data_IF_966673074951
#
_entry.id   IF_966673074951
#
_cell.length_a   1.000
_cell.length_b   1.000
_cell.length_c   1.000
_cell.angle_alpha   90.00
_cell.angle_beta   90.00
_cell.angle_gamma   90.00
#
_symmetry.space_group_name_H-M   'P 1'
#
loop_
_entity.id
_entity.type
_entity.pdbx_description
1 polymer ?
#
# COMPACT_ATOMS: atom_id res chain seq x y z
N UNK A 1 0.00 2.08 5.82
CA UNK A 1 0.67 1.78 6.39
C UNK A 1 0.22 2.04 8.03
N UNK A 2 -1.05 2.72 7.99
CA UNK A 2 -1.71 2.72 9.30
C UNK A 2 -2.34 1.47 9.81
N UNK A 3 -2.50 0.38 9.04
CA UNK A 3 -2.65 -1.14 9.07
C UNK A 3 -1.73 -2.13 9.99
N UNK A 4 -0.22 -1.53 9.41
CA UNK A 4 0.84 -2.33 10.25
C UNK A 4 0.72 -1.88 11.58
N UNK A 5 0.71 -0.67 11.65
CA UNK A 5 0.64 0.02 12.97
C UNK A 5 -0.06 -0.37 14.26
N UNK A 6 -1.78 -0.57 13.67
CA UNK A 6 -2.80 -1.20 14.07
C UNK A 6 -2.50 -2.79 15.01
N UNK A 7 -2.08 -3.40 13.46
CA UNK A 7 -1.70 -4.96 13.64
C UNK A 7 -0.71 -4.85 14.54
N UNK A 8 0.34 -4.69 14.78
CA UNK A 8 1.06 -4.76 15.78
C UNK A 8 0.92 -3.91 17.01
N UNK A 9 -0.19 -3.29 17.38
CA UNK A 9 -0.55 -2.48 18.50
C UNK A 9 0.60 -1.13 18.72
N UNK A 10 1.07 -0.78 17.77
CA UNK A 10 2.13 0.78 17.85
C UNK A 10 1.68 2.07 17.65
N UNK A 11 1.76 2.46 18.75
CA UNK A 11 0.48 3.95 18.62
C UNK A 11 1.37 5.07 17.54
N UNK A 12 0.42 5.46 16.94
CA UNK A 12 0.82 6.54 15.99
C UNK A 12 0.16 7.85 15.45
N UNK A 13 0.22 8.63 15.11
CA UNK A 13 -0.84 9.97 15.01
C UNK A 13 -0.69 10.04 13.35
N UNK A 14 -1.99 10.52 13.12
CA UNK A 14 -1.59 10.87 11.76
C UNK A 14 -1.95 12.21 11.14
N UNK A 15 -0.85 12.72 10.39
CA UNK A 15 -1.22 14.01 9.76
C UNK A 15 -1.21 14.32 8.53
N UNK A 16 -2.63 14.61 7.83
CA UNK A 16 -3.65 15.17 6.62
C UNK A 16 -2.73 16.22 6.03
N UNK A 17 -2.21 15.84 4.58
CA UNK A 17 -1.15 16.83 3.93
C UNK A 17 -2.08 17.06 2.75
N UNK A 18 -2.51 18.31 2.38
CA UNK A 18 -2.84 18.64 1.01
C UNK A 18 -2.19 18.28 -0.25
N UNK A 19 -2.81 17.57 -1.17
CA UNK A 19 -2.53 17.75 -2.33
C UNK A 19 -2.25 18.35 -3.62
N UNK A 20 -0.54 18.88 -3.68
CA UNK A 20 -0.63 19.77 -4.31
C UNK A 20 0.27 20.56 -3.88
N UNK A 21 0.42 22.12 -4.65
CA UNK A 21 1.29 22.85 -4.69
C UNK A 21 1.53 23.68 -3.82
N UNK A 22 -0.02 23.77 -3.00
CA UNK A 22 -0.26 24.64 -1.75
C UNK A 22 0.75 24.67 -0.61
N UNK A 23 0.62 26.08 -0.55
CA UNK A 23 1.89 26.13 0.95
C UNK A 23 2.32 25.74 1.69
N UNK A 24 0.19 24.99 2.20
CA UNK A 24 0.66 23.69 3.18
C UNK A 24 0.30 22.25 2.49
N UNK A 25 0.49 21.96 1.64
CA UNK A 25 0.49 21.07 0.64
C UNK A 25 1.44 20.36 0.50
N UNK A 26 2.17 19.31 0.18
CA UNK A 26 3.27 18.22 0.11
C UNK A 26 4.14 18.92 -0.67
N UNK A 27 3.91 20.06 -1.66
CA UNK A 27 5.01 20.53 -1.89
C UNK A 27 5.38 22.32 -1.72
N UNK A 28 4.87 22.43 -0.13
CA UNK A 28 5.04 23.28 0.91
C UNK A 28 6.48 22.75 1.70
N UNK A 29 7.32 24.06 2.04
CA UNK A 29 8.35 24.16 2.78
C UNK A 29 8.25 23.12 3.52
N UNK A 30 7.10 23.43 4.83
CA UNK A 30 7.54 22.14 5.96
C UNK A 30 7.00 20.36 5.77
N UNK A 31 6.55 20.51 4.60
CA UNK A 31 6.08 19.17 4.22
C UNK A 31 7.91 18.54 3.63
N UNK A 32 8.25 19.84 3.01
CA UNK A 32 9.37 19.39 2.01
C UNK A 32 10.68 18.82 2.83
N UNK A 33 10.65 19.73 4.07
CA UNK A 33 11.56 19.11 5.39
C UNK A 33 11.73 17.66 5.76
N UNK A 34 10.90 17.10 5.72
CA UNK A 34 10.64 15.61 6.12
C UNK A 34 10.37 14.83 4.82
N UNK A 35 10.03 15.24 3.54
CA UNK A 35 9.86 14.04 2.65
C UNK A 35 10.26 15.34 1.66
N UNK A 36 11.62 15.00 0.87
CA UNK A 36 11.96 15.87 -0.24
C UNK A 36 11.36 15.76 -1.50
N UNK A 37 10.98 14.58 -1.97
CA UNK A 37 9.89 14.03 -2.57
C UNK A 37 8.99 14.68 -2.74
N UNK A 38 8.01 14.89 -1.85
CA UNK A 38 7.30 15.74 -2.09
C UNK A 38 5.83 15.06 -2.27
N UNK A 39 6.11 13.59 -1.25
CA UNK A 39 5.06 12.68 -1.72
C UNK A 39 4.44 12.09 -0.81
N UNK A 40 3.43 11.61 -0.29
CA UNK A 40 3.21 10.80 0.50
C UNK A 40 3.35 9.17 0.49
N UNK A 41 3.28 8.61 1.35
CA UNK A 41 3.31 8.78 2.55
C UNK A 41 4.64 9.11 3.12
N UNK A 42 4.52 9.63 4.24
CA UNK A 42 5.99 9.74 5.10
C UNK A 42 5.62 9.33 6.34
N UNK A 43 7.03 9.62 7.53
CA UNK A 43 7.09 8.81 8.89
C UNK A 43 8.03 9.31 9.50
N UNK A 44 7.75 10.29 10.81
CA UNK A 44 8.09 10.59 11.41
C UNK A 44 8.50 9.62 12.75
N UNK A 45 9.30 9.10 12.93
CA UNK A 45 9.45 7.94 14.79
C UNK A 45 9.76 8.85 15.39
N UNK A 46 9.77 9.44 16.23
CA UNK A 46 10.23 10.33 17.50
C UNK A 46 11.53 9.16 18.41
N UNK A 47 10.66 7.91 18.39
CA UNK A 47 11.40 7.51 19.55
C UNK A 47 12.89 6.83 18.82
N UNK A 48 12.86 6.80 17.65
CA UNK A 48 14.26 6.59 17.24
C UNK A 48 15.62 7.59 16.55
N UNK A 49 14.35 8.89 16.63
CA UNK A 49 15.17 10.14 15.63
C UNK A 49 14.95 9.71 13.66
N UNK A 50 14.18 8.84 13.64
CA UNK A 50 13.85 8.27 12.19
C UNK A 50 12.87 8.88 11.10
N UNK A 51 12.97 9.68 10.19
CA UNK A 51 12.52 10.67 9.43
C UNK A 51 12.62 9.03 7.99
N UNK A 52 11.37 8.54 7.74
CA UNK A 52 11.55 7.86 6.21
C UNK A 52 10.36 8.34 5.32
N UNK A 53 10.49 7.96 4.05
CA UNK A 53 9.57 8.26 3.13
C UNK A 53 9.93 7.14 2.27
N UNK A 54 9.05 6.77 1.01
CA UNK A 54 8.89 6.00 0.27
C UNK A 54 8.08 4.96 1.11
N UNK A 55 6.71 4.41 1.15
CA UNK A 55 6.44 3.12 1.59
C UNK A 55 6.54 2.16 1.92
N UNK A 56 7.94 1.59 0.92
CA UNK A 56 8.65 0.39 1.20
C UNK A 56 9.56 0.21 2.34
N UNK A 57 9.85 1.58 1.68
CA UNK A 57 11.05 1.53 3.32
C UNK A 57 10.80 2.03 4.93
N UNK A 58 9.45 2.42 4.76
CA UNK A 58 8.50 2.65 5.72
C UNK A 58 8.15 1.18 6.11
N UNK A 59 7.69 0.43 5.67
CA UNK A 59 7.70 -0.83 5.51
C UNK A 59 8.72 -2.01 6.48
N UNK A 60 9.74 -2.10 5.50
CA UNK A 60 10.76 -2.29 6.36
C UNK A 60 11.56 -1.68 7.62
N UNK A 61 11.21 -0.43 7.81
CA UNK A 61 11.53 0.33 9.06
C UNK A 61 10.98 -0.46 10.29
N UNK A 62 9.40 -0.46 9.89
CA UNK A 62 8.55 -0.44 11.05
C UNK A 62 9.01 -2.21 11.25
N UNK A 63 9.14 -3.01 10.30
CA UNK A 63 9.15 -4.52 10.78
C UNK A 63 9.91 -4.85 11.42
N UNK A 64 11.59 -4.19 11.09
CA UNK A 64 12.42 -4.47 11.61
C UNK A 64 12.55 -3.66 13.02
N UNK A 65 12.06 -2.37 13.42
CA UNK A 65 12.27 -1.96 14.96
C UNK A 65 11.14 -2.38 15.85
N UNK A 66 10.15 -2.44 15.15
CA UNK A 66 8.57 -2.76 16.09
C UNK A 66 8.14 -4.50 15.92
N UNK A 67 8.39 -5.03 14.50
CA UNK A 67 7.94 -6.69 14.56
C UNK A 67 8.53 -7.54 14.95
N UNK A 68 9.02 -7.15 16.54
CA UNK A 68 9.89 -8.36 17.07
C UNK A 68 9.59 -10.04 17.14
N UNK A 69 8.46 -9.93 16.91
CA UNK A 69 8.10 -11.39 16.89
C UNK A 69 7.73 -12.29 15.18
N UNK A 70 7.87 -10.82 14.37
CA UNK A 70 7.80 -11.13 12.60
C UNK A 70 6.68 -12.03 12.53
N UNK A 71 5.57 -10.96 13.26
CA UNK A 71 4.05 -11.41 13.14
C UNK A 71 3.93 -11.08 11.74
N UNK A 72 4.15 -10.08 10.90
CA UNK A 72 3.84 -9.80 9.50
C UNK A 72 5.16 -9.89 8.58
N UNK A 73 5.84 -10.18 8.77
CA UNK A 73 7.54 -10.25 7.87
C UNK A 73 7.43 -11.69 7.08
N UNK A 74 8.54 -11.81 6.70
CA UNK A 74 8.75 -13.26 5.84
C UNK A 74 8.55 -14.74 6.25
N UNK A 75 7.48 -15.71 5.52
CA UNK A 75 6.92 -16.67 6.17
C UNK A 75 7.94 -18.09 6.43
N UNK A 76 9.23 -17.81 6.85
CA UNK A 76 9.88 -18.86 7.50
C UNK A 76 11.29 -18.06 7.67
N UNK A 77 12.21 -18.61 8.14
CA UNK A 77 13.54 -18.05 8.43
C UNK A 77 14.70 -18.33 6.87
N UNK A 78 14.30 -19.23 6.29
CA UNK A 78 15.13 -18.93 4.83
C UNK A 78 15.42 -17.79 3.92
N UNK A 79 16.32 -18.39 2.87
CA UNK A 79 16.09 -17.46 2.11
C UNK A 79 15.43 -16.91 0.65
N UNK A 80 14.74 -17.86 0.32
CA UNK A 80 13.25 -18.32 0.21
C UNK A 80 11.80 -17.69 0.45
N UNK A 81 11.91 -17.55 1.87
CA UNK A 81 11.19 -16.75 2.49
C UNK A 81 11.39 -15.51 2.48
N UNK A 82 12.39 -14.76 2.40
CA UNK A 82 12.80 -13.57 2.83
C UNK A 82 12.47 -13.07 1.05
N UNK A 83 13.14 -14.08 0.11
CA UNK A 83 12.96 -13.30 -1.38
C UNK A 83 11.44 -12.77 -1.89
N UNK A 84 10.75 -13.84 -1.07
CA UNK A 84 9.20 -14.12 -1.30
C UNK A 84 8.49 -13.14 -0.57
N UNK A 85 8.89 -12.23 -0.03
CA UNK A 85 8.27 -11.21 0.80
C UNK A 85 8.65 -10.43 -0.26
N UNK A 86 10.33 -9.64 -0.10
CA UNK A 86 10.61 -9.05 -1.03
C UNK A 86 10.36 -8.71 -2.30
N UNK A 87 10.29 -9.95 -3.20
CA UNK A 87 9.63 -9.39 -4.33
C UNK A 87 8.16 -8.69 -4.50
N UNK A 88 7.62 -9.58 -3.52
CA UNK A 88 6.07 -8.67 -3.62
C UNK A 88 5.86 -7.58 -3.15
N UNK A 89 6.69 -7.23 -2.29
CA UNK A 89 6.71 -5.58 -1.58
C UNK A 89 7.30 -4.97 -2.92
N UNK A 90 8.38 -5.41 -3.99
CA UNK A 90 8.99 -5.05 -4.66
C UNK A 90 8.18 -4.84 -6.09
N UNK A 91 7.31 -5.73 -6.53
CA UNK A 91 6.01 -5.99 -7.55
C UNK A 91 4.89 -4.69 -7.26
N UNK A 92 4.66 -4.20 -6.03
CA UNK A 92 3.65 -3.43 -5.27
C UNK A 92 4.72 -2.07 -6.41
N UNK A 93 5.79 -1.51 -5.05
CA UNK A 93 6.13 -0.16 -5.69
C UNK A 93 6.54 0.35 -6.79
N UNK A 94 7.26 -0.99 -7.77
CA UNK A 94 7.61 -0.93 -8.59
C UNK A 94 6.68 -1.14 -10.19
N UNK A 95 5.75 -1.54 -9.69
CA UNK A 95 4.39 -2.30 -10.81
C UNK A 95 3.10 -1.83 -10.52
N UNK A 96 2.38 -2.66 -9.68
CA UNK A 96 1.10 -2.48 -9.52
C UNK A 96 0.71 -1.07 -9.34
N UNK A 97 1.34 -0.74 -8.00
CA UNK A 97 1.31 0.85 -7.57
C UNK A 97 1.34 1.48 -8.72
N UNK A 98 2.16 1.90 -9.13
CA UNK A 98 2.54 2.88 -10.60
C UNK A 98 1.76 2.80 -11.23
N UNK A 99 1.39 1.83 -12.26
CA UNK A 99 0.49 1.35 -13.01
C UNK A 99 -1.29 1.77 -12.45
N UNK A 100 -1.63 1.15 -11.79
CA UNK A 100 -3.17 1.89 -10.65
C UNK A 100 -2.66 3.59 -10.72
N UNK A 101 -1.77 4.26 -10.40
CA UNK A 101 -1.41 5.43 -10.39
C UNK A 101 -2.40 6.45 -11.58
N UNK A 102 -0.91 5.73 -12.58
CA UNK A 102 -1.54 5.98 -14.18
C UNK A 102 -2.51 6.19 -14.45
N UNK A 103 -3.15 4.49 -14.16
CA UNK A 103 -4.77 4.85 -14.73
C UNK A 103 -5.57 5.54 -13.95
N UNK A 104 -5.49 5.68 -12.59
CA UNK A 104 -6.62 7.06 -11.83
C UNK A 104 -5.55 8.07 -12.40
N UNK A 105 -4.45 8.61 -12.80
CA UNK A 105 -4.31 9.86 -13.65
C UNK A 105 -4.75 10.07 -14.93
N UNK A 106 -4.80 9.04 -15.75
CA UNK A 106 -5.18 9.31 -17.18
C UNK A 106 -6.75 9.33 -16.99
N UNK A 107 -7.42 8.42 -15.56
CA UNK A 107 -9.16 8.59 -16.13
C UNK A 107 -9.46 9.87 -15.56
N UNK A 108 -8.87 10.00 -14.34
CA UNK A 108 -9.56 11.53 -13.46
C UNK A 108 -9.08 12.60 -13.70
N UNK A 109 -7.55 12.91 -13.42
CA UNK A 109 -7.01 13.98 -13.48
C UNK A 109 -6.05 14.86 -14.93
N UNK A 110 -5.81 14.04 -15.82
CA UNK A 110 -4.95 14.37 -17.44
C UNK A 110 -5.63 15.27 -17.74
N UNK A 111 -5.63 16.43 -18.23
CA UNK A 111 -6.50 17.78 -18.52
C UNK A 111 -6.98 16.72 -20.12
N UNK A 112 -5.87 16.53 -20.54
CA UNK A 112 -6.44 16.07 -21.86
C UNK A 112 -6.85 14.44 -21.85
N UNK A 113 -7.76 14.24 -22.75
CA UNK A 113 -8.55 12.71 -23.15
C UNK A 113 -7.60 12.04 -23.81
N UNK A 114 -6.89 10.73 -23.35
CA UNK A 114 -5.90 9.86 -24.13
C UNK A 114 -5.80 8.63 -23.74
N UNK A 115 -6.70 7.80 -24.95
CA UNK A 115 -7.86 6.55 -24.67
C UNK A 115 -7.16 5.37 -25.00
N UNK A 116 -5.51 5.59 -25.79
CA UNK A 116 -4.68 4.88 -25.71
C UNK A 116 -3.48 4.36 -24.75
N UNK A 117 -2.83 5.73 -24.09
CA UNK A 117 -2.82 5.33 -23.05
C UNK A 117 -3.83 4.70 -21.85
N UNK A 118 -4.63 5.31 -21.61
CA UNK A 118 -5.36 4.38 -20.81
C UNK A 118 -5.37 3.19 -20.76
N UNK A 119 -5.95 2.68 -21.94
CA UNK A 119 -6.12 1.33 -22.17
C UNK A 119 -4.78 0.45 -21.73
N UNK A 120 -3.67 1.30 -22.27
CA UNK A 120 -2.75 0.31 -22.23
C UNK A 120 -2.21 0.08 -20.48
N UNK A 121 -2.48 1.52 -19.82
CA UNK A 121 -2.48 1.29 -18.31
C UNK A 121 -3.07 0.37 -17.42
N UNK A 122 -4.66 0.01 -18.25
CA UNK A 122 -6.04 -0.84 -17.98
C UNK A 122 -4.90 -2.00 -18.05
N UNK A 123 -4.52 -2.28 -19.17
CA UNK A 123 -3.68 -3.42 -19.34
C UNK A 123 -2.78 -4.14 -18.31
N UNK A 124 -2.26 -3.31 -18.12
CA UNK A 124 -0.92 -3.47 -16.82
C UNK A 124 -1.41 -3.71 -16.03
N UNK A 125 -2.47 -3.03 -15.13
CA UNK A 125 -3.31 -3.18 -14.13
C UNK A 125 -3.66 -4.68 -13.99
N UNK A 126 -4.26 -4.90 -15.05
CA UNK A 126 -4.81 -6.37 -15.33
C UNK A 126 -4.21 -7.48 -14.96
N UNK A 127 -2.74 -6.76 -16.19
CA UNK A 127 -1.57 -8.35 -16.08
C UNK A 127 -1.45 -8.10 -14.07
N UNK A 128 -1.48 -7.70 -13.43
CA UNK A 128 -0.82 -7.38 -12.15
C UNK A 128 -1.42 -7.92 -11.39
N UNK A 129 -3.52 -7.88 -11.84
CA UNK A 129 -4.12 -8.47 -10.98
C UNK A 129 -4.41 -10.26 -11.64
N UNK A 130 -4.25 -10.71 -12.76
CA UNK A 130 -3.80 -11.94 -13.02
C UNK A 130 -2.98 -12.59 -12.53
N UNK A 131 -1.42 -12.13 -11.75
CA UNK A 131 -0.14 -12.43 -11.06
C UNK A 131 -0.69 -12.67 -9.46
N UNK A 132 -1.77 -11.60 -9.12
CA UNK A 132 -1.95 -12.11 -7.37
C UNK A 132 -3.54 -12.97 -8.08
N UNK A 133 -4.12 -12.87 -8.59
CA UNK A 133 -5.23 -13.98 -8.35
C UNK A 133 -4.60 -15.37 -8.79
N UNK A 134 -3.16 -15.84 -10.06
CA UNK A 134 -2.29 -16.70 -9.64
C UNK A 134 -1.85 -17.21 -8.32
N UNK A 135 -1.48 -15.99 -7.67
CA UNK A 135 -0.71 -16.30 -6.39
C UNK A 135 -1.94 -16.99 -5.18
N UNK A 136 -2.84 -16.30 -4.99
CA UNK A 136 -3.72 -16.55 -4.18
C UNK A 136 -4.47 -17.81 -4.43
N UNK A 137 -4.43 -18.09 -5.59
CA UNK A 137 -5.03 -19.53 -5.76
C UNK A 137 -4.14 -20.47 -5.35
N UNK A 138 -2.95 -20.32 -5.92
CA UNK A 138 -1.40 -21.03 -5.03
C UNK A 138 -1.19 -21.21 -3.46
N UNK A 139 -1.33 -19.48 -3.20
CA UNK A 139 -1.10 -19.54 -1.71
C UNK A 139 -1.92 -19.49 -0.22
N UNK A 140 -3.75 -19.66 -1.01
CA UNK A 140 -4.69 -19.59 -0.14
C UNK A 140 -5.05 -18.19 -0.20
N UNK A 141 -5.38 -17.60 1.45
CA UNK A 141 -6.13 -17.08 2.14
C UNK A 141 -5.32 -15.63 2.55
N UNK A 142 -4.05 -15.57 2.06
CA UNK A 142 -3.10 -14.17 1.99
C UNK A 142 -2.31 -14.39 0.79
N UNK A 143 -1.50 -13.22 0.30
CA UNK A 143 -0.20 -13.33 -0.62
C UNK A 143 0.82 -13.96 -0.42
N UNK A 144 1.18 -14.03 1.08
CA UNK A 144 2.45 -14.79 1.59
C UNK A 144 1.54 -16.07 1.79
N UNK A 145 1.72 -17.39 1.90
CA UNK A 145 0.51 -18.42 2.59
C UNK A 145 1.16 -18.73 3.71
N UNK A 146 -0.01 -18.53 4.65
CA UNK A 146 0.49 -18.49 6.40
C UNK A 146 -0.77 -18.48 7.06
N UNK A 147 -0.81 -18.29 8.63
CA UNK A 147 -2.02 -18.50 9.57
C UNK A 147 -2.59 -16.95 9.47
N UNK A 148 -2.17 -15.64 8.94
CA UNK A 148 -2.94 -14.26 8.97
C UNK A 148 -1.96 -13.72 7.53
N UNK A 149 -2.61 -12.60 7.94
CA UNK A 149 -2.19 -11.50 7.24
C UNK A 149 -0.43 -10.37 7.24
N UNK A 150 0.10 -10.45 6.04
CA UNK A 150 1.73 -10.37 6.33
C UNK A 150 1.36 -8.87 5.91
N UNK A 151 2.75 -7.84 6.07
CA UNK A 151 2.68 -6.31 5.45
C UNK A 151 2.61 -6.14 3.88
N UNK A 152 2.69 -7.56 3.27
CA UNK A 152 2.75 -7.28 2.01
C UNK A 152 1.09 -7.36 1.95
N UNK A 153 0.21 -7.85 2.42
CA UNK A 153 -1.46 -8.05 2.32
C UNK A 153 -1.25 -6.39 2.34
N UNK A 154 -1.18 -6.15 3.54
CA UNK A 154 -1.58 -4.47 4.20
C UNK A 154 -1.14 -3.77 3.00
N UNK A 155 -0.02 -4.07 2.39
CA UNK A 155 0.95 -2.58 1.53
C UNK A 155 0.17 -3.04 0.35
N UNK A 156 -0.34 -4.21 -0.52
CA UNK A 156 -1.01 -4.37 -1.03
C UNK A 156 -2.64 -3.89 -1.40
N UNK A 157 -3.19 -4.24 -0.25
CA UNK A 157 -4.95 -3.93 -0.23
C UNK A 157 -5.59 -2.82 -0.70
N UNK A 158 -5.42 -1.66 -0.47
CA UNK A 158 -5.10 -0.10 -0.63
C UNK A 158 -5.38 0.08 -1.82
N UNK A 159 -3.94 -0.35 -2.76
CA UNK A 159 -4.51 -0.14 -4.26
C UNK A 159 -5.24 -1.17 -5.04
N UNK A 160 -5.66 -2.30 -4.38
CA UNK A 160 -6.31 -3.43 -5.08
C UNK A 160 -7.95 -2.40 -4.94
N UNK A 161 -7.88 -2.45 -3.53
CA UNK A 161 -9.56 -2.32 -2.77
C UNK A 161 -10.03 -1.26 -4.11
N UNK A 162 -9.16 0.13 -4.22
CA UNK A 162 -9.83 1.22 -5.06
C UNK A 162 -9.72 0.90 -6.23
N UNK A 163 -10.00 -0.52 -6.73
CA UNK A 163 -10.33 -0.99 -8.31
C UNK A 163 -11.46 -0.12 -9.03
N UNK A 164 -12.49 -0.07 -8.13
CA UNK A 164 -13.86 0.58 -8.60
C UNK A 164 -13.46 2.03 -9.00
N UNK A 165 -12.44 2.99 -8.26
CA UNK A 165 -12.49 4.20 -8.29
C UNK A 165 -11.64 5.03 -9.64
N UNK A 166 -10.23 3.25 -10.06
CA UNK A 166 -9.88 2.95 -10.56
C UNK A 166 -10.43 2.74 -12.09
N UNK A 167 -11.97 2.36 -11.99
CA UNK A 167 -12.94 1.95 -13.39
C UNK A 167 -12.68 0.17 -13.64
N UNK A 168 -11.89 -0.24 -13.00
CA UNK A 168 -10.86 -1.37 -13.15
C UNK A 168 -12.44 -2.98 -12.30
N UNK A 169 -12.89 -3.81 -13.11
CA UNK A 169 -13.52 -4.65 -12.39
C UNK A 169 -12.34 -6.29 -11.92
N UNK A 170 -13.51 -6.72 -11.03
CA UNK A 170 -12.99 -7.85 -10.24
C UNK A 170 -13.47 -8.87 -10.72
N UNK A 171 -14.41 -9.02 -11.73
CA UNK A 171 -15.08 -9.93 -12.30
C UNK A 171 -14.54 -11.40 -12.46
N UNK A 172 -13.24 -10.84 -13.10
CA UNK A 172 -12.48 -12.70 -13.24
C UNK A 172 -11.17 -12.97 -12.60
N UNK A 173 -11.77 -12.04 -11.62
CA UNK A 173 -10.51 -12.08 -10.36
C UNK A 173 -11.33 -12.64 -9.14
N UNK A 174 -12.46 -13.77 -8.96
CA UNK A 174 -12.69 -13.93 -7.90
C UNK A 174 -11.82 -14.24 -6.45
N UNK A 175 -10.57 -14.65 -6.69
CA UNK A 175 -10.34 -15.04 -5.73
C UNK A 175 -9.35 -13.70 -5.16
N UNK A 176 -8.93 -12.49 -5.79
CA UNK A 176 -8.27 -11.26 -5.73
C UNK A 176 -9.25 -10.66 -4.92
N UNK A 177 -10.84 -10.67 -5.23
CA UNK A 177 -12.45 -10.24 -4.82
C UNK A 177 -12.41 -10.78 -3.42
N UNK A 178 -12.45 -11.84 -3.48
CA UNK A 178 -12.39 -12.62 -1.76
C UNK A 178 -10.98 -12.02 -0.83
N UNK A 179 -10.00 -12.16 -1.47
CA UNK A 179 -8.92 -11.92 -0.77
C UNK A 179 -9.50 -10.40 -0.78
N UNK A 180 -9.84 -9.09 -1.40
CA UNK A 180 -9.88 -7.66 -1.13
C UNK A 180 -11.32 -7.85 0.45
N UNK A 181 -12.23 -8.71 0.14
CA UNK A 181 -13.32 -8.46 1.58
C UNK A 181 -12.81 -9.61 2.42
N UNK A 182 -11.86 -10.14 2.85
CA UNK A 182 -11.44 -10.81 3.68
C UNK A 182 -10.30 -9.57 4.31
N UNK A 183 -9.67 -9.34 3.75
CA UNK A 183 -8.90 -8.07 4.39
C UNK A 183 -9.38 -6.99 4.76
N UNK A 184 -10.41 -6.63 4.17
CA UNK A 184 -11.16 -5.28 4.53
C UNK A 184 -12.12 -5.76 6.02
N UNK A 185 -12.39 -6.89 6.27
CA UNK A 185 -12.84 -7.42 7.75
C UNK A 185 -12.30 -7.80 9.07
N UNK A 186 -11.01 -7.48 8.21
CA UNK A 186 -10.01 -7.39 9.65
C UNK A 186 -9.90 -6.33 10.40
N UNK A 187 -9.96 -6.10 11.84
CA UNK A 187 -10.27 -5.38 12.62
C UNK A 187 -9.40 -4.29 13.10
N UNK A 188 -7.81 -4.60 12.31
CA UNK A 188 -6.71 -3.58 12.48
C UNK A 188 -7.19 -2.50 11.00
N UNK A 189 -7.74 -3.06 9.88
CA UNK A 189 -7.68 -2.59 8.90
C UNK A 189 -9.11 -1.23 9.00
N UNK A 190 -9.59 -1.95 9.83
CA UNK A 190 -11.31 -0.82 10.65
C UNK A 190 -10.71 0.35 11.17
N UNK A 191 -9.97 -0.07 12.01
CA UNK A 191 -9.71 0.54 12.76
C UNK A 191 -8.52 1.77 12.20
N UNK A 192 -7.34 1.25 11.89
CA UNK A 192 -6.70 2.34 10.52
C UNK A 192 -7.52 3.44 9.51
N UNK A 193 -8.16 2.81 9.00
CA UNK A 193 -9.75 3.69 8.15
C UNK A 193 -9.93 4.64 8.90
N UNK A 194 -10.83 4.25 10.42
CA UNK A 194 -11.49 5.24 11.32
C UNK A 194 -10.44 6.34 11.63
N UNK A 195 -8.81 5.81 11.76
CA UNK A 195 -7.90 6.67 12.59
C UNK A 195 -7.55 7.93 11.50
N UNK A 196 -7.21 7.34 10.11
CA UNK A 196 -6.95 8.31 9.20
C UNK A 196 -8.09 9.11 8.61
N UNK A 197 -9.64 8.66 8.83
CA UNK A 197 -10.39 9.96 8.64
C UNK A 197 -10.28 10.86 9.61
N UNK A 198 -10.26 10.62 10.66
CA UNK A 198 -9.92 11.72 11.84
C UNK A 198 -8.25 11.92 12.54
N UNK A 199 -7.54 12.22 11.38
CA UNK A 199 -6.23 12.68 11.24
C UNK A 199 -6.40 14.13 11.42
N UNK A 200 -4.85 14.46 12.36
CA UNK A 200 -4.75 15.92 12.15
C UNK A 200 -4.60 16.76 10.79
N UNK A 201 -5.68 17.93 10.53
CA UNK A 201 -5.26 18.26 9.14
C UNK A 201 -3.87 19.08 9.26
N UNK A 202 -2.86 19.31 8.42
CA UNK A 202 -1.84 20.20 8.24
C UNK A 202 -1.76 21.28 7.29
#
# INVERSE_FOLDING_TARGET
MSRLFESLGVPYEVKLWQFGDAPNGVKGEQFLKINQNGRVPALEDPNNGVVSWESGAVVNYVLRVYDKQNKLGPRGNDEQAIVDFEKWNFFLVSTLGPFMGQVNWFRHYHSKKNDDALERYEAQAYRCFEVLEGQLKHGGQWILPGDGPSAVDFHFYPWVYQHGFAGLSLDKFPTVAKWVKNVNELKEVKSAYEKVAKGQQM
#
